data_IF_771676219741
#
_entry.id   IF_771676219741
#
_cell.length_a   1.000
_cell.length_b   1.000
_cell.length_c   1.000
_cell.angle_alpha   90.00
_cell.angle_beta   90.00
_cell.angle_gamma   90.00
#
_symmetry.space_group_name_H-M   'P 1'
#
loop_
_entity.id
_entity.type
_entity.pdbx_description
1 polymer ?
#
# COMPACT_ATOMS: atom_id res chain seq x y z
N UNK A 1 40.59 -9.43 9.94
CA UNK A 1 38.92 -10.08 9.82
C UNK A 1 37.77 -9.04 10.23
N UNK A 2 37.86 -7.91 10.89
CA UNK A 2 36.47 -7.00 11.27
C UNK A 2 35.67 -6.67 10.07
N UNK A 3 36.19 -6.49 8.91
CA UNK A 3 35.39 -5.46 8.02
C UNK A 3 34.64 -6.99 7.12
N UNK A 4 35.38 -7.99 7.26
CA UNK A 4 34.27 -9.39 6.29
C UNK A 4 33.29 -9.09 7.34
N UNK A 5 33.49 -9.22 8.90
CA UNK A 5 32.16 -9.66 9.48
C UNK A 5 31.10 -8.50 9.51
N UNK A 6 31.94 -7.35 9.33
CA UNK A 6 31.07 -5.89 9.04
C UNK A 6 29.93 -6.03 8.21
N UNK A 7 30.97 -6.40 6.65
CA UNK A 7 30.03 -6.60 5.75
C UNK A 7 28.71 -7.88 5.92
N UNK A 8 29.22 -8.95 6.34
CA UNK A 8 28.32 -9.97 6.56
C UNK A 8 26.77 -9.60 7.16
N UNK A 9 27.17 -8.90 8.26
CA UNK A 9 26.20 -8.10 8.66
C UNK A 9 25.24 -7.44 8.30
N UNK A 10 25.80 -6.52 7.19
CA UNK A 10 25.27 -5.30 6.52
C UNK A 10 24.62 -6.53 5.18
N UNK A 11 24.97 -7.20 5.06
CA UNK A 11 24.50 -8.21 3.67
C UNK A 11 22.82 -9.04 4.51
N UNK A 12 23.38 -9.37 5.97
CA UNK A 12 22.33 -10.03 6.33
C UNK A 12 21.02 -9.08 7.03
N UNK A 13 21.28 -8.05 7.22
CA UNK A 13 20.55 -7.36 7.50
C UNK A 13 19.55 -6.54 5.85
N UNK A 14 20.00 -6.85 4.84
CA UNK A 14 19.56 -6.42 3.33
C UNK A 14 18.80 -7.81 3.05
N UNK A 15 18.65 -8.79 3.57
CA UNK A 15 18.34 -9.97 3.69
C UNK A 15 16.62 -10.20 3.86
N UNK A 16 16.94 -9.73 4.98
CA UNK A 16 15.65 -9.68 6.31
C UNK A 16 14.26 -8.85 6.57
N UNK A 17 15.21 -7.37 5.21
CA UNK A 17 13.51 -6.75 5.17
C UNK A 17 12.78 -6.91 3.99
N UNK A 18 11.46 -8.09 4.86
CA UNK A 18 10.52 -8.59 3.90
C UNK A 18 9.94 -6.85 3.44
N UNK A 19 8.52 -7.28 2.42
CA UNK A 19 8.22 -6.02 1.53
C UNK A 19 7.12 -5.69 2.22
N UNK A 20 7.20 -5.33 3.40
CA UNK A 20 5.67 -4.24 3.91
C UNK A 20 5.89 -3.14 3.62
N UNK A 21 4.55 -2.70 3.90
CA UNK A 21 4.32 -1.31 3.76
C UNK A 21 3.36 -0.30 4.87
N UNK A 22 3.50 0.62 4.42
CA UNK A 22 2.31 1.51 5.98
C UNK A 22 1.68 1.97 4.58
N UNK A 23 0.20 2.13 4.83
CA UNK A 23 -0.78 3.09 4.05
C UNK A 23 -1.79 4.21 4.88
N UNK A 24 -2.02 5.08 4.80
CA UNK A 24 -2.84 5.56 5.64
C UNK A 24 -3.63 7.02 4.93
N UNK A 25 -4.68 6.99 4.63
CA UNK A 25 -5.50 8.25 3.78
C UNK A 25 -6.87 9.02 4.97
N UNK A 26 -6.86 10.25 4.17
CA UNK A 26 -7.89 11.08 4.75
C UNK A 26 -8.38 11.69 3.64
N UNK A 27 -9.70 11.75 3.43
CA UNK A 27 -10.46 12.64 2.90
C UNK A 27 -11.61 13.70 3.59
N UNK A 28 -11.93 14.70 3.49
CA UNK A 28 -13.02 15.66 3.62
C UNK A 28 -13.62 16.04 3.35
N UNK A 29 -15.12 15.55 2.48
CA UNK A 29 -15.88 16.39 1.44
C UNK A 29 -17.11 17.50 2.14
N UNK A 30 -17.65 18.18 1.53
CA UNK A 30 -18.68 18.98 2.13
C UNK A 30 -19.19 19.57 1.16
N UNK A 31 -20.65 19.64 1.20
CA UNK A 31 -21.80 19.35 -0.03
C UNK A 31 -21.15 18.80 -1.57
N UNK A 32 -21.01 17.64 -0.70
CA UNK A 32 -20.41 16.74 -2.17
C UNK A 32 -19.09 17.13 -2.59
N UNK A 33 -18.41 18.40 -2.10
CA UNK A 33 -17.65 18.96 -2.52
C UNK A 33 -15.95 18.20 -1.79
N UNK A 34 -15.40 17.80 -2.44
CA UNK A 34 -14.12 17.47 -1.61
C UNK A 34 -12.52 18.60 -1.76
N UNK A 35 -12.65 18.95 -0.25
CA UNK A 35 -12.06 19.98 0.03
C UNK A 35 -10.59 19.73 0.49
N UNK A 36 -10.56 18.38 1.44
CA UNK A 36 -9.22 18.04 1.33
C UNK A 36 -9.06 16.37 1.50
N UNK A 37 -7.85 16.15 0.97
CA UNK A 37 -7.29 14.91 0.47
C UNK A 37 -5.93 14.61 0.92
N UNK A 38 -5.75 13.66 1.89
CA UNK A 38 -4.10 13.22 2.28
C UNK A 38 -4.04 12.05 1.56
N UNK A 39 -3.50 11.28 1.33
CA UNK A 39 -2.60 9.90 1.11
C UNK A 39 -1.46 10.11 1.48
N UNK A 40 -0.89 8.93 1.98
CA UNK A 40 0.51 8.65 2.66
C UNK A 40 0.95 7.05 2.52
N UNK A 41 2.02 7.13 1.62
CA UNK A 41 2.87 5.84 1.49
C UNK A 41 3.61 5.43 2.03
N UNK A 42 4.10 4.61 3.18
CA UNK A 42 5.83 4.54 3.24
C UNK A 42 6.60 3.08 3.34
N UNK A 43 7.53 3.05 3.38
CA UNK A 43 8.33 1.40 3.52
C UNK A 43 7.86 1.30 5.48
N UNK A 44 7.80 0.05 5.43
CA UNK A 44 7.98 -0.37 7.09
C UNK A 44 9.27 -0.97 7.16
N UNK A 45 9.37 -0.17 8.25
CA UNK A 45 10.91 -0.04 9.04
C UNK A 45 11.15 -1.66 9.62
N UNK A 46 10.30 -2.40 10.11
CA UNK A 46 10.30 -3.38 10.50
C UNK A 46 8.98 -4.32 10.30
N UNK A 47 9.38 -5.86 10.51
CA UNK A 47 8.12 -6.71 9.72
C UNK A 47 7.31 -6.37 11.07
N UNK A 48 5.70 -7.24 10.99
CA UNK A 48 4.93 -7.75 11.28
C UNK A 48 4.89 -9.24 11.77
N UNK A 49 4.77 -8.98 13.36
CA UNK A 49 4.71 -10.32 14.15
C UNK A 49 3.53 -10.67 14.06
N UNK A 50 2.80 -12.20 14.19
CA UNK A 50 1.83 -12.57 14.71
C UNK A 50 0.51 -11.96 13.96
N UNK A 51 0.55 -11.65 12.63
CA UNK A 51 -0.04 -11.49 11.64
C UNK A 51 -0.61 -12.53 10.70
N UNK A 52 -2.20 -11.95 10.13
CA UNK A 52 -2.19 -12.98 8.60
C UNK A 52 -2.49 -12.27 7.65
N UNK A 53 -2.70 -12.79 6.20
CA UNK A 53 -2.47 -12.37 5.26
C UNK A 53 -4.12 -12.10 4.99
N UNK A 54 -4.07 -11.03 4.65
CA UNK A 54 -5.96 -11.05 3.86
C UNK A 54 -5.83 -10.31 2.67
N UNK A 55 -6.22 -11.51 1.93
CA UNK A 55 -6.26 -10.43 0.26
C UNK A 55 -7.66 -9.71 0.48
N UNK A 56 -7.11 -8.25 -0.01
CA UNK A 56 -8.09 -7.04 -0.06
C UNK A 56 -7.99 -6.75 -1.91
N UNK A 57 -7.55 -6.82 -2.64
CA UNK A 57 -7.70 -6.44 -4.19
C UNK A 57 -6.48 -6.84 -4.59
N UNK A 58 -6.70 -6.77 -6.10
CA UNK A 58 -5.48 -6.98 -7.28
C UNK A 58 -5.71 -5.49 -8.04
N UNK A 59 -4.68 -5.20 -8.18
CA UNK A 59 -4.23 -3.36 -9.26
C UNK A 59 -3.74 -3.66 -10.70
N UNK A 60 -4.18 -3.64 -11.42
CA UNK A 60 -3.85 -4.06 -12.88
C UNK A 60 -2.92 -2.82 -13.41
N UNK A 61 -2.13 -3.40 -14.19
CA UNK A 61 -1.09 -2.79 -15.04
C UNK A 61 -1.60 -2.04 -15.50
N UNK A 62 -0.81 -0.58 -15.91
CA UNK A 62 -1.16 0.18 -16.63
C UNK A 62 0.19 -0.15 -18.16
N UNK A 63 0.26 0.21 -19.05
CA UNK A 63 1.43 0.61 -20.17
C UNK A 63 2.98 1.03 -20.00
N UNK A 64 2.24 2.40 -18.61
CA UNK A 64 3.92 2.75 -17.76
C UNK A 64 4.47 1.64 -16.93
N UNK A 65 3.71 1.33 -16.25
CA UNK A 65 4.15 0.16 -15.24
C UNK A 65 4.70 -1.08 -16.29
N UNK A 66 4.22 -2.16 -16.90
CA UNK A 66 4.87 -2.49 -18.20
C UNK A 66 6.37 -2.13 -18.67
N UNK A 67 6.69 -1.04 -18.56
CA UNK A 67 7.64 -0.43 -19.19
C UNK A 67 8.96 -0.02 -17.98
N UNK A 68 8.49 -0.35 -16.67
CA UNK A 68 9.18 -0.55 -15.74
C UNK A 68 9.30 -1.29 -15.16
N UNK A 69 8.40 -2.01 -14.67
CA UNK A 69 8.85 -3.50 -13.98
C UNK A 69 9.90 -4.19 -14.74
N UNK A 70 10.74 -5.11 -13.62
CA UNK A 70 11.98 -5.91 -14.74
C UNK A 70 11.05 -7.29 -14.82
N UNK A 71 12.18 -7.51 -15.31
CA UNK A 71 11.34 -9.39 -16.12
C UNK A 71 12.36 -10.45 -15.72
N UNK A 72 12.02 -11.11 -15.61
CA UNK A 72 12.70 -12.27 -15.31
C UNK A 72 13.46 -12.82 -17.01
N UNK A 73 14.74 -13.95 -17.11
CA UNK A 73 15.08 -14.67 -18.00
C UNK A 73 14.05 -15.43 -19.18
N UNK A 74 12.93 -15.55 -18.57
CA UNK A 74 12.03 -16.39 -18.77
C UNK A 74 10.47 -15.18 -19.35
N UNK A 75 11.08 -13.64 -19.42
CA UNK A 75 9.91 -12.50 -19.74
C UNK A 75 8.86 -12.38 -19.04
N UNK A 76 8.35 -13.10 -17.73
CA UNK A 76 7.75 -13.19 -16.68
C UNK A 76 7.75 -11.80 -15.66
N UNK A 77 7.12 -11.06 -15.20
CA UNK A 77 7.57 -9.85 -14.15
C UNK A 77 8.81 -10.72 -13.35
N UNK A 78 8.90 -9.86 -12.51
CA UNK A 78 10.10 -10.30 -11.32
C UNK A 78 9.72 -9.74 -10.20
N UNK A 79 8.54 -10.55 -9.29
CA UNK A 79 8.28 -10.26 -8.00
C UNK A 79 9.83 -9.98 -7.15
N UNK A 80 11.08 -10.61 -7.32
CA UNK A 80 12.00 -10.23 -6.67
C UNK A 80 13.02 -9.00 -6.76
N UNK A 81 12.08 -7.97 -6.92
CA UNK A 81 12.65 -6.34 -7.46
C UNK A 81 12.79 -5.94 -5.93
N UNK A 82 13.63 -5.33 -6.29
CA UNK A 82 13.86 -3.59 -5.60
C UNK A 82 12.92 -3.17 -4.53
N UNK A 83 12.92 -3.06 -3.56
CA UNK A 83 11.92 -2.29 -2.82
C UNK A 83 11.36 -1.03 -3.34
N UNK A 84 12.08 -0.11 -3.74
CA UNK A 84 12.33 1.24 -4.64
C UNK A 84 11.34 0.54 -5.37
N UNK A 85 11.11 0.08 -6.39
CA UNK A 85 10.76 -0.36 -7.69
C UNK A 85 9.18 -0.63 -7.25
N UNK A 86 8.34 -1.51 -5.96
CA UNK A 86 7.66 -2.04 -5.33
C UNK A 86 7.06 -0.77 -4.86
N UNK A 87 7.85 0.30 -4.48
CA UNK A 87 7.08 1.50 -3.40
C UNK A 87 7.11 2.44 -4.44
N UNK A 88 7.63 2.68 -5.93
CA UNK A 88 6.97 3.58 -6.89
C UNK A 88 5.85 3.20 -7.57
N UNK A 89 5.93 2.05 -8.06
CA UNK A 89 4.30 1.00 -8.26
C UNK A 89 3.14 1.30 -7.17
N UNK A 90 3.21 1.57 -5.89
CA UNK A 90 2.42 1.63 -4.67
C UNK A 90 2.38 2.94 -5.09
N UNK A 91 3.38 3.93 -5.39
CA UNK A 91 3.09 5.24 -5.01
C UNK A 91 2.15 6.15 -6.32
N UNK A 92 2.42 5.25 -7.46
CA UNK A 92 1.44 5.69 -8.54
C UNK A 92 -0.29 5.46 -8.35
N UNK A 93 -0.13 3.79 -8.11
CA UNK A 93 -1.16 3.59 -7.83
C UNK A 93 -2.35 4.12 -6.18
N UNK A 94 -1.80 5.09 -5.80
CA UNK A 94 -2.35 5.78 -4.47
C UNK A 94 -4.05 5.46 -4.22
N UNK A 95 -4.36 6.25 -5.44
CA UNK A 95 -6.08 6.21 -5.32
C UNK A 95 -6.82 4.86 -5.58
N UNK A 96 -6.17 3.87 -6.59
CA UNK A 96 -6.91 2.39 -6.26
C UNK A 96 -6.23 1.85 -5.12
N UNK A 97 -5.41 1.91 -4.72
CA UNK A 97 -4.81 1.33 -2.85
C UNK A 97 -6.14 2.18 -2.04
N UNK A 98 -6.52 2.99 -1.67
CA UNK A 98 -7.43 3.69 -1.28
C UNK A 98 -9.08 3.27 -1.27
N UNK A 99 -9.26 2.68 -2.86
CA UNK A 99 -10.62 2.41 -3.10
C UNK A 99 -10.71 0.83 -2.88
N UNK A 100 -9.18 0.39 -2.78
CA UNK A 100 -9.15 -1.23 -2.40
C UNK A 100 -9.65 -1.54 -0.74
N UNK A 101 -8.66 -0.45 0.33
CA UNK A 101 -8.61 -0.15 1.78
C UNK A 101 -9.94 -0.24 2.37
N UNK A 102 -10.79 1.04 0.73
CA UNK A 102 -12.18 1.52 1.79
C UNK A 102 -13.84 0.06 0.98
N UNK A 103 -12.65 0.20 -0.15
CA UNK A 103 -14.23 -0.82 -0.25
C UNK A 103 -14.03 -2.51 0.32
N UNK A 104 -12.81 -2.65 1.06
CA UNK A 104 -12.58 -4.29 1.64
C UNK A 104 -12.91 -3.40 3.29
N UNK A 105 -13.20 -2.22 3.60
CA UNK A 105 -13.57 -1.39 4.70
C UNK A 105 -12.76 -2.02 6.05
N UNK A 106 -11.38 -2.13 6.08
CA UNK A 106 -10.49 -2.09 6.37
C UNK A 106 -9.79 -1.20 7.05
N UNK A 107 -9.65 -1.06 8.37
CA UNK A 107 -9.25 0.26 9.25
C UNK A 107 -9.91 1.53 8.54
N UNK A 108 -10.79 1.60 8.64
CA UNK A 108 -11.89 2.72 8.26
C UNK A 108 -12.40 3.02 9.03
N UNK A 109 -12.49 4.65 8.93
CA UNK A 109 -13.45 5.55 9.93
C UNK A 109 -14.28 6.73 9.23
N UNK A 110 -15.44 6.32 8.98
CA UNK A 110 -16.30 7.58 8.29
C UNK A 110 -17.56 7.70 9.26
N UNK A 111 -17.08 9.78 9.39
CA UNK A 111 -18.19 10.13 9.89
C UNK A 111 -19.27 11.28 8.89
N UNK A 112 -20.00 11.24 8.91
CA UNK A 112 -21.12 11.89 8.14
C UNK A 112 -22.56 12.57 8.52
N UNK A 113 -22.44 13.92 8.69
CA UNK A 113 -23.00 14.70 9.22
C UNK A 113 -24.10 15.22 7.93
N UNK A 114 -25.12 15.36 8.31
CA UNK A 114 -26.20 15.85 7.18
C UNK A 114 -27.25 16.38 7.87
N UNK A 115 -27.21 17.94 7.58
CA UNK A 115 -28.55 18.96 8.20
C UNK A 115 -29.19 18.57 6.94
N UNK A 116 -30.37 17.95 6.47
CA UNK A 116 -31.32 17.73 5.63
C UNK A 116 -32.02 19.53 5.22
N UNK A 117 -32.37 20.19 6.43
CA UNK A 117 -32.95 21.52 6.20
C UNK A 117 -32.06 22.45 5.66
N UNK A 118 -30.92 22.37 6.03
CA UNK A 118 -29.48 23.41 5.44
C UNK A 118 -29.03 22.71 3.48
N UNK A 119 -29.73 21.53 3.26
CA UNK A 119 -29.15 20.79 2.44
C UNK A 119 -27.66 20.56 2.48
N UNK A 120 -26.93 20.46 3.54
CA UNK A 120 -25.40 20.49 4.07
C UNK A 120 -25.19 18.85 4.73
N UNK A 121 -23.83 19.01 4.08
CA UNK A 121 -23.69 17.38 4.36
C UNK A 121 -22.02 17.46 4.76
N UNK A 122 -21.43 17.16 5.39
CA UNK A 122 -20.10 16.93 5.72
C UNK A 122 -19.40 15.24 5.94
N UNK A 123 -18.43 14.75 5.40
CA UNK A 123 -18.11 13.65 5.27
C UNK A 123 -16.85 13.52 5.20
N UNK A 124 -16.43 12.96 6.23
CA UNK A 124 -15.01 12.76 6.88
C UNK A 124 -14.70 11.32 6.73
N UNK A 125 -13.38 10.63 5.96
CA UNK A 125 -13.41 9.36 5.83
C UNK A 125 -11.56 9.24 6.07
N UNK A 126 -11.11 8.34 6.86
CA UNK A 126 -10.44 8.06 7.50
C UNK A 126 -9.78 7.00 7.22
N UNK A 127 -8.98 6.32 6.77
CA UNK A 127 -8.46 5.08 6.54
C UNK A 127 -7.02 5.31 7.68
N UNK A 128 -6.97 4.41 8.84
CA UNK A 128 -6.34 4.50 9.88
C UNK A 128 -5.02 4.05 9.66
N UNK A 129 -3.86 4.14 9.72
CA UNK A 129 -2.60 3.51 9.14
C UNK A 129 -2.45 1.88 9.76
N UNK A 130 -2.49 1.43 8.33
CA UNK A 130 -2.73 0.01 7.72
C UNK A 130 -1.30 -0.53 7.57
N UNK A 131 -0.84 -1.75 7.63
CA UNK A 131 0.31 -2.85 7.09
C UNK A 131 -0.36 -3.20 6.03
N UNK A 132 0.54 -3.56 5.16
CA UNK A 132 -0.29 -4.73 3.99
C UNK A 132 1.78 -4.88 3.22
N UNK A 133 1.03 -5.82 2.46
CA UNK A 133 2.54 -6.59 1.30
C UNK A 133 1.64 -6.30 0.31
N UNK A 134 2.62 -6.32 -0.93
CA UNK A 134 2.47 -6.88 -2.50
C UNK A 134 3.21 -7.94 -2.99
N UNK A 135 2.05 -8.42 -3.72
CA UNK A 135 2.72 -9.69 -4.50
C UNK A 135 2.37 -9.24 -6.27
N UNK A 136 3.58 -9.37 -7.09
CA UNK A 136 3.35 -9.05 -8.62
C UNK A 136 3.56 -10.29 -9.21
N UNK A 137 2.31 -10.40 -9.62
CA UNK A 137 1.74 -11.05 -11.01
C UNK A 137 2.22 -11.06 -12.31
N UNK A 138 1.92 -11.33 -12.90
CA UNK A 138 1.95 -11.16 -14.80
C UNK A 138 0.69 -10.50 -15.14
N UNK A 139 -0.24 -9.67 -14.91
CA UNK A 139 -0.78 -9.21 -15.43
C UNK A 139 -1.44 -8.13 -14.36
N UNK A 140 -1.31 -8.07 -12.85
CA UNK A 140 -1.48 -7.46 -12.15
C UNK A 140 -0.98 -8.00 -10.61
N UNK A 141 -0.80 -6.43 -9.84
CA UNK A 141 -0.39 -6.52 -8.50
C UNK A 141 -1.37 -6.80 -7.25
N UNK A 142 -0.91 -7.94 -6.35
CA UNK A 142 -2.00 -8.40 -5.40
C UNK A 142 -1.28 -7.80 -4.09
N UNK A 143 -2.74 -7.30 -3.59
CA UNK A 143 -2.77 -6.42 -2.30
C UNK A 143 -2.89 -7.31 -1.10
N UNK A 144 -2.27 -7.62 0.13
CA UNK A 144 -2.82 -8.28 1.14
C UNK A 144 -2.40 -6.81 1.98
N UNK A 145 -3.19 -7.55 2.66
CA UNK A 145 -3.39 -6.57 4.45
C UNK A 145 -2.85 -7.28 5.20
N UNK A 146 -1.99 -7.32 6.30
CA UNK A 146 -1.39 -7.80 7.66
C UNK A 146 -2.18 -7.50 8.53
N UNK A 147 -3.05 -8.58 9.11
CA UNK A 147 -3.96 -8.61 10.51
C UNK A 147 -3.49 -8.94 11.46
N UNK A 148 -3.74 -8.59 12.57
CA UNK A 148 -3.35 -8.97 13.55
C UNK A 148 -3.91 -10.28 13.97
N UNK A 149 -3.32 -11.34 14.84
CA UNK A 149 -4.41 -12.61 14.95
C UNK A 149 -4.68 -12.18 16.93
#
# INVERSE_FOLDING_TARGET
MERIVCLLIFLSFKLFAQDEFIFWAELSSKNFILFHQNQNLSLAMTQSENVEEQWVCEISYSDQDLKVLPRTSLGLIDDNMPKTIKFNFLNSHKDELSDCFIGARISVKDIVNTDLLRAQSETYVKILPLRFTVEFGEQNAIIYYLKKK
#
